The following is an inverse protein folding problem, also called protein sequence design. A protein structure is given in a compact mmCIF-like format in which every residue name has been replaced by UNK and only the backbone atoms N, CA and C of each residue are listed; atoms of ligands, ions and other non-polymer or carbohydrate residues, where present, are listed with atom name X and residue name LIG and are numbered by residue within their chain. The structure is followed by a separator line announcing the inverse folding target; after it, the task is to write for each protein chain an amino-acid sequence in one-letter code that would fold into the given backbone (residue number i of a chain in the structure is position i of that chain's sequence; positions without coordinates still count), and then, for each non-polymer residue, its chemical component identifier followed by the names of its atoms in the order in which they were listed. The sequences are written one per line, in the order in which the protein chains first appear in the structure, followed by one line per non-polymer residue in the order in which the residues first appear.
data_IF_967333226906
#
_entry.id   IF_967333226906
#
_cell.length_a   1.000
_cell.length_b   1.000
_cell.length_c   1.000
_cell.angle_alpha   90.00
_cell.angle_beta   90.00
_cell.angle_gamma   90.00
#
_symmetry.space_group_name_H-M   'P 1'
#
loop_
_entity.id
_entity.type
_entity.pdbx_description
1 polymer ?
#
# COMPACT_ATOMS: atom_id res chain seq x y z
N UNK A 1 46.98 34.75 -42.71
CA UNK A 1 47.65 34.78 -41.19
C UNK A 1 46.71 35.89 -40.57
N UNK A 2 45.18 35.52 -40.17
CA UNK A 2 44.08 36.08 -39.49
C UNK A 2 43.61 35.91 -37.70
N UNK A 3 44.44 36.88 -37.21
CA UNK A 3 44.21 36.15 -36.04
C UNK A 3 42.39 36.90 -35.76
N UNK A 4 41.73 36.27 -34.86
CA UNK A 4 40.27 36.88 -34.43
C UNK A 4 40.58 37.98 -33.31
N UNK A 5 39.66 38.67 -32.70
CA UNK A 5 38.95 38.38 -31.69
C UNK A 5 37.70 38.28 -31.53
N UNK A 6 37.70 37.85 -30.06
CA UNK A 6 36.14 37.80 -28.73
C UNK A 6 36.21 39.03 -28.07
N UNK A 7 35.06 39.30 -27.91
CA UNK A 7 33.66 38.80 -27.70
C UNK A 7 32.97 40.05 -27.76
N UNK A 8 31.84 40.53 -26.59
CA UNK A 8 30.94 40.04 -25.83
C UNK A 8 29.84 40.34 -25.68
N UNK A 9 28.74 39.63 -24.90
CA UNK A 9 27.66 39.90 -24.10
C UNK A 9 26.89 41.11 -24.10
N UNK A 10 25.58 41.24 -23.85
CA UNK A 10 24.87 41.54 -23.13
C UNK A 10 24.46 42.95 -22.79
N UNK A 11 24.13 43.71 -23.51
CA UNK A 11 22.80 44.35 -22.72
C UNK A 11 21.82 44.99 -23.93
N UNK A 12 20.96 45.79 -23.56
CA UNK A 12 19.74 46.74 -24.31
C UNK A 12 18.99 46.01 -25.62
N UNK A 13 17.43 45.68 -24.70
CA UNK A 13 16.74 46.36 -24.05
C UNK A 13 16.20 47.60 -24.71
N UNK A 14 15.27 47.74 -24.88
CA UNK A 14 14.08 48.82 -25.11
C UNK A 14 14.06 49.42 -26.33
N UNK A 15 13.53 48.89 -27.67
CA UNK A 15 12.88 49.97 -28.42
C UNK A 15 11.61 49.09 -29.35
N UNK A 16 10.50 49.03 -29.83
CA UNK A 16 9.25 50.18 -29.34
C UNK A 16 8.03 49.63 -29.21
N UNK A 17 7.83 50.08 -28.00
CA UNK A 17 6.17 49.83 -27.94
C UNK A 17 5.34 51.30 -28.63
N UNK A 18 3.75 50.95 -28.54
CA UNK A 18 3.16 51.84 -29.08
C UNK A 18 3.28 52.09 -30.73
N UNK A 19 1.95 52.34 -31.27
CA UNK A 19 0.51 52.38 -31.11
C UNK A 19 -0.33 51.82 -32.47
N UNK A 20 -1.19 51.31 -32.06
CA UNK A 20 -2.65 51.57 -32.41
C UNK A 20 -4.07 50.52 -31.76
N UNK A 21 -4.37 51.04 -31.38
CA UNK A 21 -5.47 49.96 -30.45
C UNK A 21 -6.77 50.36 -31.33
N UNK A 22 -7.53 49.44 -31.45
CA UNK A 22 -8.75 49.55 -32.74
C UNK A 22 -8.59 48.21 -33.34
N UNK A 23 -9.24 46.84 -33.10
CA UNK A 23 -10.33 46.72 -33.45
C UNK A 23 -10.51 45.12 -32.58
N UNK A 24 -11.64 44.40 -32.04
CA UNK A 24 -11.92 44.15 -31.21
C UNK A 24 -12.61 42.87 -31.71
N UNK A 25 -12.88 41.42 -30.86
CA UNK A 25 -12.89 40.45 -31.28
C UNK A 25 -12.92 39.36 -32.34
N UNK A 26 -12.03 38.60 -32.13
CA UNK A 26 -11.49 37.48 -32.83
C UNK A 26 -10.40 36.76 -31.50
N UNK A 27 -11.21 36.54 -30.49
CA UNK A 27 -11.03 35.30 -29.67
C UNK A 27 -11.09 33.80 -29.81
N UNK A 28 -10.10 33.46 -31.15
CA UNK A 28 -9.71 31.85 -31.28
C UNK A 28 -9.76 31.28 -29.90
N UNK A 29 -10.80 30.30 -29.63
CA UNK A 29 -10.06 29.48 -28.53
C UNK A 29 -9.13 28.85 -28.80
N UNK A 30 -8.15 28.79 -27.80
CA UNK A 30 -7.45 27.71 -27.86
C UNK A 30 -7.56 26.37 -27.74
N UNK A 31 -7.38 25.50 -28.79
CA UNK A 31 -7.96 24.14 -29.08
C UNK A 31 -8.36 23.41 -27.31
N UNK A 32 -9.28 22.96 -27.15
CA UNK A 32 -9.63 22.70 -25.68
C UNK A 32 -8.66 21.00 -25.82
N UNK A 33 -7.85 21.40 -25.02
CA UNK A 33 -6.85 19.79 -24.98
C UNK A 33 -7.68 18.82 -23.65
N UNK A 34 -7.79 17.96 -24.46
CA UNK A 34 -8.49 17.04 -23.42
C UNK A 34 -8.07 15.39 -23.19
N UNK A 35 -7.84 15.27 -22.06
CA UNK A 35 -7.31 13.97 -21.49
C UNK A 35 -8.23 12.71 -21.02
N UNK A 36 -8.04 11.85 -21.75
CA UNK A 36 -8.91 10.62 -21.61
C UNK A 36 -8.08 10.05 -20.17
N UNK A 37 -9.21 9.69 -19.09
CA UNK A 37 -9.10 9.00 -18.14
C UNK A 37 -8.89 7.68 -18.35
N UNK A 38 -7.65 7.08 -17.79
CA UNK A 38 -7.31 5.74 -18.30
C UNK A 38 -8.31 4.31 -17.24
N UNK A 39 -9.43 5.05 -17.01
CA UNK A 39 -10.63 4.04 -15.83
C UNK A 39 -11.51 3.87 -16.26
N UNK A 40 -12.52 5.36 -16.75
CA UNK A 40 -13.72 5.75 -17.61
C UNK A 40 -13.58 5.52 -18.81
N UNK A 41 -12.63 5.74 -19.52
CA UNK A 41 -12.15 5.98 -20.54
C UNK A 41 -13.01 7.74 -21.54
N UNK A 42 -13.24 8.46 -20.66
CA UNK A 42 -14.46 9.34 -20.94
C UNK A 42 -13.04 10.91 -21.20
N UNK A 43 -13.07 11.56 -21.97
CA UNK A 43 -12.56 12.78 -22.30
C UNK A 43 -13.11 14.10 -21.09
N UNK A 44 -11.99 14.37 -20.58
CA UNK A 44 -12.06 15.47 -19.51
C UNK A 44 -11.07 16.52 -19.33
N UNK A 45 -11.69 17.59 -18.90
CA UNK A 45 -10.56 19.61 -19.02
C UNK A 45 -9.28 18.70 -18.05
N UNK A 46 -8.53 19.59 -18.63
CA UNK A 46 -6.91 19.08 -17.47
C UNK A 46 -7.06 19.65 -16.04
N UNK A 47 -8.07 20.60 -15.73
CA UNK A 47 -8.74 21.38 -14.50
C UNK A 47 -8.78 19.93 -13.53
N UNK A 48 -9.57 19.18 -14.05
CA UNK A 48 -10.51 17.79 -13.59
C UNK A 48 -9.54 16.38 -13.95
N UNK A 49 -8.22 16.82 -13.85
CA UNK A 49 -7.60 15.25 -14.42
C UNK A 49 -6.45 15.55 -13.68
N UNK A 50 -5.64 14.60 -13.03
CA UNK A 50 -4.61 13.56 -12.29
C UNK A 50 -3.51 13.16 -12.86
N UNK A 51 -2.53 13.48 -13.35
CA UNK A 51 -1.68 12.73 -14.25
C UNK A 51 -0.58 12.28 -12.55
N UNK A 52 -0.32 11.15 -12.48
CA UNK A 52 0.66 10.61 -11.74
C UNK A 52 2.41 10.82 -12.27
N UNK A 53 3.30 11.74 -10.55
CA UNK A 53 4.25 12.19 -10.99
C UNK A 53 5.50 10.95 -12.30
N UNK A 54 5.69 9.65 -11.43
CA UNK A 54 6.70 8.74 -12.16
C UNK A 54 6.22 7.94 -13.16
N UNK A 55 5.14 7.79 -13.73
CA UNK A 55 4.41 6.60 -14.44
C UNK A 55 3.79 7.85 -15.73
N UNK A 56 2.88 8.85 -15.15
CA UNK A 56 2.56 9.75 -16.38
C UNK A 56 1.18 9.28 -16.34
N UNK A 57 0.58 8.30 -15.80
CA UNK A 57 -0.69 7.41 -15.99
C UNK A 57 -1.85 8.78 -15.73
N UNK A 58 -2.78 9.11 -16.61
CA UNK A 58 -3.90 10.49 -16.55
C UNK A 58 -5.26 9.36 -16.13
N UNK A 59 -6.00 10.28 -15.11
CA UNK A 59 -7.23 9.65 -14.01
C UNK A 59 -7.75 10.98 -14.05
N UNK A 60 -9.51 11.34 -14.17
CA UNK A 60 -10.03 12.07 -13.62
C UNK A 60 -10.30 11.80 -12.08
N UNK A 61 -10.28 12.86 -11.08
CA UNK A 61 -10.55 13.19 -10.24
C UNK A 61 -11.21 12.09 -9.30
N UNK A 62 -12.77 12.00 -9.77
CA UNK A 62 -13.41 11.01 -9.33
C UNK A 62 -13.27 9.51 -9.31
N UNK A 63 -12.79 9.26 -10.74
CA UNK A 63 -12.09 7.19 -10.97
C UNK A 63 -10.83 7.24 -10.20
N UNK A 64 -10.01 8.43 -9.50
CA UNK A 64 -8.82 8.25 -8.84
C UNK A 64 -9.12 8.28 -7.44
N UNK A 65 -10.13 8.99 -6.79
CA UNK A 65 -10.61 9.01 -5.37
C UNK A 65 -11.08 8.09 -5.12
N UNK A 66 -11.98 7.09 -6.15
CA UNK A 66 -13.09 5.93 -5.89
C UNK A 66 -12.18 5.04 -6.03
N UNK A 67 -11.17 4.72 -6.99
CA UNK A 67 -9.66 3.95 -6.41
C UNK A 67 -9.35 4.32 -4.67
N UNK A 68 -9.08 4.88 -4.75
CA UNK A 68 -8.34 5.85 -2.97
C UNK A 68 -9.61 4.80 -2.07
N UNK A 69 -10.65 5.18 -2.16
CA UNK A 69 -11.82 4.93 -1.41
C UNK A 69 -11.99 3.90 -1.46
N UNK A 70 -11.81 3.32 -2.07
CA UNK A 70 -12.26 1.63 -2.49
C UNK A 70 -10.77 0.79 -1.76
N UNK A 71 -9.59 1.14 -1.99
CA UNK A 71 -8.60 0.54 -1.52
C UNK A 71 -8.32 0.68 -0.03
N UNK A 72 -8.95 2.28 0.58
CA UNK A 72 -8.94 2.55 1.79
C UNK A 72 -9.81 1.41 2.66
N UNK A 73 -11.25 1.18 1.88
CA UNK A 73 -11.94 0.25 2.35
C UNK A 73 -11.48 -1.11 2.95
N UNK A 74 -10.65 -1.41 1.66
CA UNK A 74 -10.14 -2.96 1.78
C UNK A 74 -8.54 -2.88 2.91
N UNK A 75 -8.82 -2.31 3.28
CA UNK A 75 -7.15 -1.55 3.94
C UNK A 75 -6.34 -1.85 3.88
N UNK A 76 -6.23 -1.50 2.18
CA UNK A 76 -4.44 -1.80 1.20
C UNK A 76 -3.76 -0.48 1.40
N UNK A 77 -2.56 -0.92 1.38
CA UNK A 77 -1.78 0.04 1.30
C UNK A 77 -0.55 -0.82 1.39
N UNK A 78 0.85 -0.01 0.38
CA UNK A 78 0.47 1.26 -0.02
C UNK A 78 -0.53 1.20 -1.37
N UNK A 79 -1.33 2.35 -1.33
CA UNK A 79 -2.04 2.40 -2.91
C UNK A 79 -1.37 2.31 -4.16
N UNK A 80 -1.57 1.89 -4.91
CA UNK A 80 -0.70 1.72 -6.23
C UNK A 80 -1.84 2.28 -7.47
N UNK A 81 -1.03 3.12 -8.05
CA UNK A 81 -1.43 3.74 -9.42
C UNK A 81 -2.61 2.32 -10.09
N UNK A 82 -3.94 2.54 -10.56
CA UNK A 82 -4.92 1.30 -10.69
C UNK A 82 -3.89 1.03 -12.22
N UNK A 83 -3.54 1.71 -13.54
CA UNK A 83 -2.92 0.62 -15.06
C UNK A 83 -1.68 0.48 -14.58
N UNK A 84 -0.69 1.28 -13.03
CA UNK A 84 0.46 0.32 -12.83
C UNK A 84 0.24 -0.98 -12.05
N UNK A 85 -1.06 -0.87 -11.44
CA UNK A 85 -1.08 -2.18 -10.78
C UNK A 85 -1.40 -3.37 -12.05
N UNK A 86 -2.37 -3.13 -12.66
CA UNK A 86 -2.01 -4.42 -13.40
C UNK A 86 -0.98 -4.54 -14.60
N UNK A 87 -0.14 -3.87 -15.03
CA UNK A 87 1.13 -3.99 -15.75
C UNK A 87 2.04 -5.00 -15.37
N UNK A 88 2.39 -5.93 -15.45
CA UNK A 88 3.10 -7.32 -14.99
C UNK A 88 4.41 -7.52 -15.73
N UNK A 89 4.57 -6.48 -16.52
CA UNK A 89 6.21 -5.90 -17.14
C UNK A 89 7.01 -5.41 -16.40
N UNK A 90 6.59 -3.97 -15.59
CA UNK A 90 7.11 -3.23 -14.79
C UNK A 90 7.33 -3.95 -13.20
N UNK A 91 8.57 -3.85 -12.99
CA UNK A 91 8.79 -4.11 -11.41
C UNK A 91 8.10 -3.05 -10.33
N UNK A 92 8.00 -3.60 -8.89
CA UNK A 92 6.84 -3.08 -8.35
C UNK A 92 7.68 -1.78 -7.37
N UNK A 93 9.12 -1.70 -7.53
CA UNK A 93 9.86 -1.15 -7.29
C UNK A 93 9.83 0.34 -8.00
N UNK A 94 9.42 0.05 -9.69
CA UNK A 94 9.10 1.36 -10.24
C UNK A 94 7.62 1.96 -10.47
N UNK A 95 6.34 1.21 -10.07
CA UNK A 95 5.23 1.46 -10.12
C UNK A 95 4.65 2.90 -9.03
N UNK A 96 4.07 3.78 -9.30
CA UNK A 96 3.58 4.87 -8.60
C UNK A 96 3.03 4.55 -7.64
N UNK A 97 2.63 5.08 -6.27
CA UNK A 97 1.96 5.00 -5.08
C UNK A 97 1.33 6.26 -5.28
N UNK A 98 0.42 6.43 -4.92
CA UNK A 98 -0.89 7.72 -4.26
C UNK A 98 -0.25 7.76 -3.08
N UNK A 99 0.37 9.16 -2.93
CA UNK A 99 0.77 9.56 -1.51
C UNK A 99 -0.04 10.95 -1.22
N UNK A 100 0.80 11.59 0.04
CA UNK A 100 0.14 12.78 0.39
C UNK A 100 -0.27 13.92 -1.24
N UNK A 101 1.00 13.75 -1.66
CA UNK A 101 1.35 15.03 -2.88
C UNK A 101 0.03 14.57 -3.77
N UNK A 102 -0.32 13.48 -4.24
CA UNK A 102 -1.31 13.25 -5.25
C UNK A 102 -2.70 13.62 -4.51
N UNK A 103 -2.78 13.70 -3.06
CA UNK A 103 -4.28 13.86 -2.14
C UNK A 103 -4.21 15.01 -2.10
N UNK A 104 -3.04 15.88 -1.62
CA UNK A 104 -2.97 17.34 -1.78
C UNK A 104 -3.57 18.24 -2.76
N UNK A 105 -3.41 17.91 -3.92
CA UNK A 105 -3.99 18.50 -5.32
C UNK A 105 -5.71 17.78 -5.34
N UNK A 106 -5.96 17.57 -4.11
CA UNK A 106 -7.65 16.52 -4.30
C UNK A 106 -8.67 17.42 -3.42
N UNK A 107 -7.96 17.96 -2.36
CA UNK A 107 -8.67 18.24 -0.94
C UNK A 107 -9.67 18.89 -1.07
N UNK A 108 -10.41 19.33 -2.12
CA UNK A 108 -11.78 19.78 -2.48
C UNK A 108 -12.65 18.84 -2.82
N UNK A 109 -12.59 17.28 -3.32
CA UNK A 109 -13.27 16.44 -3.20
C UNK A 109 -12.54 15.23 -2.20
N UNK A 110 -11.83 15.74 -1.56
CA UNK A 110 -11.24 14.84 -0.22
C UNK A 110 -11.24 14.70 1.01
N UNK A 111 -12.07 15.01 2.00
CA UNK A 111 -12.41 15.87 3.04
C UNK A 111 -11.34 15.07 4.12
N UNK A 112 -10.97 16.20 5.27
CA UNK A 112 -10.02 15.90 6.13
C UNK A 112 -10.36 14.42 7.14
N UNK A 113 -11.79 14.33 7.26
CA UNK A 113 -11.95 12.48 7.77
C UNK A 113 -11.45 11.87 6.98
N UNK A 114 -11.44 11.92 5.48
CA UNK A 114 -10.65 10.67 4.68
C UNK A 114 -9.40 10.80 4.43
N UNK A 115 -9.21 12.20 4.58
CA UNK A 115 -7.40 12.21 5.08
C UNK A 115 -6.74 11.72 6.39
N UNK A 116 -7.28 12.16 7.49
CA UNK A 116 -7.13 11.01 7.85
C UNK A 116 -7.17 9.72 8.37
N UNK A 117 -8.28 8.94 7.78
CA UNK A 117 -8.50 8.00 7.44
C UNK A 117 -7.33 7.35 6.82
N UNK A 118 -6.83 7.95 5.65
CA UNK A 118 -5.62 7.57 4.45
C UNK A 118 -4.10 7.70 5.93
N UNK A 119 -3.57 8.62 6.34
CA UNK A 119 -2.74 8.64 7.20
C UNK A 119 -3.02 7.30 8.08
N UNK A 120 -3.73 7.17 8.83
CA UNK A 120 -3.85 6.19 9.56
C UNK A 120 -3.64 4.81 8.83
N UNK A 121 -4.26 4.66 7.77
CA UNK A 121 -3.54 3.23 6.71
C UNK A 121 -2.52 3.14 6.28
N UNK A 122 -1.70 4.61 5.95
CA UNK A 122 -0.38 4.33 5.88
C UNK A 122 0.53 3.57 7.07
N UNK A 123 -0.10 4.49 8.13
CA UNK A 123 0.77 3.76 9.25
C UNK A 123 0.97 1.94 9.57
N UNK A 124 -0.23 1.33 8.74
CA UNK A 124 -0.26 0.01 8.43
C UNK A 124 0.51 -0.38 7.94
N UNK A 125 2.12 -0.01 6.98
CA UNK A 125 3.37 -0.71 6.86
C UNK A 125 4.33 -0.83 8.06
N UNK A 126 4.50 0.09 8.79
CA UNK A 126 4.80 0.06 10.37
C UNK A 126 4.53 -0.42 11.59
N UNK A 127 3.24 -0.41 11.56
CA UNK A 127 2.23 -1.03 12.87
C UNK A 127 1.54 -1.83 12.33
N UNK A 128 0.88 -2.43 13.24
CA UNK A 128 -0.81 -3.56 13.20
C UNK A 128 -1.17 -3.30 14.67
N UNK A 129 -2.49 -2.85 14.60
CA UNK A 129 -3.35 -2.56 15.13
C UNK A 129 -4.06 -3.99 15.52
N UNK A 130 -3.93 -4.00 17.22
CA UNK A 130 -4.17 -4.90 18.20
C UNK A 130 -5.31 -4.82 19.31
N UNK A 131 -6.20 -5.63 19.40
CA UNK A 131 -7.07 -5.50 20.73
C UNK A 131 -6.19 -5.72 21.88
N UNK A 132 -6.06 -4.96 22.93
CA UNK A 132 -5.65 -5.32 24.30
C UNK A 132 -6.45 -6.46 25.11
N UNK A 133 -6.12 -8.00 25.52
CA UNK A 133 -7.07 -9.01 25.36
C UNK A 133 -7.49 -8.24 27.11
N UNK A 134 -6.80 -7.53 27.96
CA UNK A 134 -7.28 -6.94 29.14
C UNK A 134 -8.59 -5.70 28.98
N UNK A 135 -7.65 -4.73 28.69
CA UNK A 135 -8.70 -3.21 28.60
C UNK A 135 -9.62 -2.92 27.16
N UNK A 136 -9.43 -4.34 26.88
CA UNK A 136 -10.21 -4.09 24.85
C UNK A 136 -9.87 -2.80 24.17
N UNK A 137 -9.15 -2.02 25.14
CA UNK A 137 -8.65 -0.46 23.96
C UNK A 137 -8.00 -1.29 22.69
N UNK A 138 -8.37 -0.74 21.62
CA UNK A 138 -7.58 -0.64 20.51
C UNK A 138 -5.72 -0.06 20.24
N UNK A 139 -4.61 -0.80 20.18
CA UNK A 139 -3.20 -0.38 20.28
C UNK A 139 -2.52 -0.19 18.92
N UNK A 140 -1.67 0.15 18.64
CA UNK A 140 -0.95 0.34 17.60
C UNK A 140 0.64 -0.08 18.63
N UNK A 141 0.52 -1.44 17.91
CA UNK A 141 2.34 -2.22 18.55
C UNK A 141 3.12 -1.91 16.58
N UNK A 142 4.22 -1.70 16.80
CA UNK A 142 5.64 -1.36 15.80
C UNK A 142 5.51 -2.99 15.11
N UNK A 143 5.39 -3.13 14.00
CA UNK A 143 6.26 -4.87 13.22
C UNK A 143 7.26 -5.43 13.99
N UNK A 144 8.05 -4.87 14.33
CA UNK A 144 9.40 -5.12 15.07
C UNK A 144 8.86 -5.59 16.81
N UNK A 145 8.11 -4.99 16.99
CA UNK A 145 7.64 -5.67 18.35
C UNK A 145 6.77 -7.25 18.42
N UNK A 146 6.17 -7.79 17.33
CA UNK A 146 5.21 -8.45 17.13
C UNK A 146 6.20 -9.70 16.70
N UNK A 147 7.49 -9.98 17.01
CA UNK A 147 8.46 -11.35 17.18
C UNK A 147 8.76 -11.23 18.81
N UNK A 148 8.40 -10.49 19.69
CA UNK A 148 7.81 -10.96 20.79
C UNK A 148 6.23 -11.49 21.28
N UNK A 149 6.58 -12.67 22.13
CA UNK A 149 5.35 -13.53 22.07
C UNK A 149 4.56 -13.11 23.18
N UNK A 150 5.42 -12.45 24.02
CA UNK A 150 4.19 -10.94 25.12
C UNK A 150 4.58 -9.82 24.61
N UNK A 151 3.40 -9.42 24.62
CA UNK A 151 3.08 -7.79 24.91
C UNK A 151 2.72 -6.93 25.84
N UNK A 152 3.03 -5.90 26.28
CA UNK A 152 2.47 -4.87 27.08
C UNK A 152 1.68 -3.70 26.89
N UNK A 153 0.54 -3.74 27.49
CA UNK A 153 -0.72 -2.67 27.41
C UNK A 153 0.19 -1.41 27.16
N UNK A 154 0.38 -0.41 26.07
CA UNK A 154 0.69 1.31 26.68
C UNK A 154 -0.01 1.84 27.17
N UNK A 155 -1.55 0.95 27.09
CA UNK A 155 -2.08 2.06 28.17
C UNK A 155 -2.09 2.41 29.41
N UNK A 156 -1.70 3.32 30.11
CA UNK A 156 -1.30 3.92 31.35
C UNK A 156 -2.19 3.28 32.74
N UNK A 157 -3.91 3.12 32.25
CA UNK A 157 -4.57 2.61 33.47
C UNK A 157 -4.66 0.87 33.18
N UNK A 158 -4.15 0.04 32.39
CA UNK A 158 -4.15 -0.93 32.17
C UNK A 158 -2.56 -2.00 32.42
N UNK A 159 -1.49 -1.67 31.93
CA UNK A 159 -0.42 -1.94 31.29
C UNK A 159 -0.01 -3.66 31.47
N UNK A 160 -1.32 -4.52 31.45
CA UNK A 160 -1.58 -5.68 31.18
C UNK A 160 -0.76 -6.36 29.92
N UNK A 161 0.41 -7.91 30.59
CA UNK A 161 1.37 -8.54 29.52
C UNK A 161 -0.01 -9.44 29.05
N UNK A 162 -0.04 -9.75 27.94
CA UNK A 162 -0.72 -10.60 27.56
C UNK A 162 0.36 -11.35 26.33
N UNK A 163 -0.10 -12.55 25.85
CA UNK A 163 0.67 -13.58 25.15
C UNK A 163 0.02 -13.38 23.76
N UNK A 164 0.45 -13.14 22.89
CA UNK A 164 0.24 -12.53 21.33
C UNK A 164 -0.11 -14.23 21.01
N UNK A 165 0.32 -15.09 20.72
CA UNK A 165 0.50 -16.95 20.18
C UNK A 165 -1.29 -17.26 20.94
N UNK A 166 -1.83 -16.70 22.05
CA UNK A 166 -2.93 -17.63 22.46
C UNK A 166 -4.05 -16.56 23.24
N UNK A 167 -3.79 -14.55 22.79
CA UNK A 167 -4.49 -14.18 23.11
C UNK A 167 -5.04 -14.17 25.01
N UNK A 168 -4.22 -13.75 25.48
CA UNK A 168 -4.39 -14.14 27.14
C UNK A 168 -3.37 -13.49 27.92
N UNK A 169 -3.91 -12.60 28.57
CA UNK A 169 -3.55 -11.99 29.72
C UNK A 169 -2.51 -12.74 31.06
N UNK A 170 -1.29 -12.61 31.43
CA UNK A 170 -0.97 -12.74 32.13
C UNK A 170 -0.86 -12.16 33.52
N UNK A 171 -1.07 -13.10 34.64
CA UNK A 171 -1.27 -12.23 35.44
C UNK A 171 -0.52 -12.97 36.87
N UNK A 172 0.25 -14.14 36.85
CA UNK A 172 1.04 -15.36 37.68
C UNK A 172 2.32 -14.87 37.58
N UNK A 173 3.30 -15.40 36.58
CA UNK A 173 4.40 -14.54 36.33
C UNK A 173 4.82 -15.09 34.82
N UNK A 174 5.49 -13.82 34.07
CA UNK A 174 6.05 -14.13 32.27
C UNK A 174 6.76 -15.35 32.03
N UNK A 175 7.86 -15.65 32.65
CA UNK A 175 8.69 -17.34 33.30
C UNK A 175 7.83 -18.23 33.19
N UNK A 176 6.27 -18.33 33.42
CA UNK A 176 6.07 -19.50 33.69
C UNK A 176 5.12 -19.59 32.45
N UNK A 177 4.45 -18.49 31.67
CA UNK A 177 3.50 -19.24 30.68
C UNK A 177 3.60 -20.18 29.76
N UNK A 178 3.43 -20.98 30.38
CA UNK A 178 3.72 -22.57 28.88
C UNK A 178 2.26 -22.06 28.27
N UNK A 179 2.50 -21.84 26.98
CA UNK A 179 1.28 -21.50 25.92
C UNK A 179 0.98 -22.58 25.57
N UNK A 180 -0.69 -22.91 26.66
CA UNK A 180 -1.38 -24.13 26.04
C UNK A 180 -2.49 -24.12 24.88
N UNK A 181 -2.68 -23.84 23.76
CA UNK A 181 -3.54 -23.76 22.80
C UNK A 181 -4.36 -24.68 23.06
N UNK A 182 -5.73 -24.56 22.96
CA UNK A 182 -7.27 -26.04 23.24
C UNK A 182 -6.56 -27.38 22.22
N UNK A 183 -6.34 -28.28 22.87
CA UNK A 183 -6.35 -29.52 22.23
C UNK A 183 -7.67 -29.66 20.86
N UNK A 184 -8.75 -29.27 21.04
CA UNK A 184 -9.16 -29.57 20.42
C UNK A 184 -8.89 -28.66 18.70
N UNK A 185 -8.83 -27.66 19.18
CA UNK A 185 -8.53 -26.49 18.30
C UNK A 185 -7.56 -26.97 17.43
N UNK A 186 -6.40 -27.56 18.38
CA UNK A 186 -5.15 -27.63 17.63
C UNK A 186 -5.11 -29.14 16.71
N UNK A 187 -6.06 -29.79 17.33
CA UNK A 187 -6.49 -31.47 16.03
C UNK A 187 -7.15 -30.97 15.34
N UNK A 188 -7.94 -29.94 15.58
CA UNK A 188 -8.67 -29.42 14.14
C UNK A 188 -7.88 -28.98 12.92
N UNK A 189 -6.81 -27.92 13.59
CA UNK A 189 -5.62 -27.02 12.39
C UNK A 189 -5.30 -27.78 11.80
N UNK A 190 -4.22 -29.23 12.35
CA UNK A 190 -3.80 -30.29 11.97
C UNK A 190 -4.57 -30.80 10.94
N UNK A 191 -5.86 -31.06 10.95
CA UNK A 191 -6.76 -32.28 10.75
C UNK A 191 -7.05 -31.71 9.04
N UNK A 192 -7.67 -29.93 9.20
CA UNK A 192 -8.06 -29.23 8.24
C UNK A 192 -6.70 -29.01 7.49
N UNK A 193 -5.54 -29.25 7.31
CA UNK A 193 -4.60 -28.81 6.99
C UNK A 193 -4.41 -27.17 6.98
N UNK A 194 -5.40 -26.37 7.89
CA UNK A 194 -5.18 -24.85 8.21
C UNK A 194 -4.18 -24.24 8.87
N UNK A 195 -3.41 -23.07 7.98
CA UNK A 195 -2.27 -22.56 8.73
C UNK A 195 -2.45 -20.85 9.48
N UNK A 196 -1.98 -20.85 10.64
CA UNK A 196 -1.84 -19.47 10.80
C UNK A 196 -1.16 -18.53 9.81
N UNK A 197 -1.53 -17.16 10.11
CA UNK A 197 -0.49 -16.28 9.20
C UNK A 197 0.74 -15.88 10.21
N UNK A 198 1.70 -15.88 9.62
CA UNK A 198 2.75 -15.57 10.23
C UNK A 198 2.68 -14.39 11.07
N UNK A 199 2.28 -13.36 10.33
CA UNK A 199 2.10 -12.13 11.02
C UNK A 199 1.43 -11.54 12.04
N UNK A 200 -0.28 -12.53 11.75
CA UNK A 200 -0.82 -11.74 12.95
C UNK A 200 -1.70 -13.52 14.31
N UNK A 201 -0.66 -14.35 13.84
CA UNK A 201 -1.47 -15.60 13.95
C UNK A 201 -2.71 -16.13 13.99
N UNK A 202 -3.49 -14.95 12.96
CA UNK A 202 -5.12 -15.56 12.81
C UNK A 202 -4.96 -16.43 11.73
N UNK A 203 -5.65 -17.55 12.76
CA UNK A 203 -5.99 -18.98 11.39
C UNK A 203 -6.66 -18.78 9.88
N UNK A 204 -6.17 -19.11 9.36
CA UNK A 204 -6.35 -19.15 7.62
C UNK A 204 -7.14 -20.26 7.37
N UNK A 205 -8.21 -20.72 6.80
CA UNK A 205 -8.80 -21.48 5.82
C UNK A 205 -8.19 -20.90 4.48
N UNK A 206 -8.20 -21.84 3.63
CA UNK A 206 -7.83 -21.47 2.17
C UNK A 206 -8.79 -22.94 1.90
N UNK A 207 -9.79 -22.42 0.60
CA UNK A 207 -10.20 -22.66 -0.19
C UNK A 207 -9.94 -23.43 -0.96
N UNK A 208 -9.11 -23.01 -1.82
CA UNK A 208 -8.40 -23.52 -3.22
C UNK A 208 -7.52 -22.80 -3.41
N UNK A 209 -6.76 -22.80 -5.05
CA UNK A 209 -5.76 -22.02 -5.88
C UNK A 209 -5.06 -21.90 -5.40
N UNK A 210 -4.06 -20.80 -5.68
CA UNK A 210 -2.70 -20.38 -5.17
C UNK A 210 -2.20 -21.03 -4.20
N UNK A 211 -1.07 -21.66 -3.26
CA UNK A 211 -0.04 -21.69 -1.88
C UNK A 211 -0.08 -20.34 -1.41
N UNK A 212 0.27 -19.56 -2.67
CA UNK A 212 0.82 -17.89 -2.22
C UNK A 212 -0.75 -17.40 -1.16
N UNK A 213 -0.18 -16.46 -0.56
CA UNK A 213 -1.42 -16.29 0.95
C UNK A 213 -0.93 -14.66 1.16
N UNK A 214 -1.68 -13.83 0.82
CA UNK A 214 -2.09 -12.75 1.84
C UNK A 214 -2.95 -12.62 2.39
N UNK A 215 -2.42 -12.17 3.72
CA UNK A 215 -3.61 -12.19 5.10
C UNK A 215 -4.54 -10.98 4.51
N UNK A 216 -5.80 -11.31 5.00
CA UNK A 216 -6.69 -10.30 4.64
C UNK A 216 -7.40 -9.82 6.30
N UNK A 217 -6.28 -9.79 7.19
CA UNK A 217 -7.11 -9.32 8.48
C UNK A 217 -6.20 -7.81 8.10
N UNK A 218 -7.25 -6.98 8.19
CA UNK A 218 -6.86 -5.48 8.32
C UNK A 218 -5.27 -4.72 8.90
N UNK A 219 -5.03 -3.90 8.72
CA UNK A 219 -3.34 -3.95 8.79
C UNK A 219 -2.09 -4.59 8.97
N UNK A 220 -2.83 -5.96 8.65
CA UNK A 220 -2.09 -7.34 8.53
C UNK A 220 -0.87 -7.28 7.46
N UNK A 221 -1.75 -8.04 6.61
CA UNK A 221 -1.09 -8.26 4.97
C UNK A 221 -0.03 -8.95 4.57
N UNK A 222 0.36 -9.53 5.38
CA UNK A 222 1.46 -10.27 5.57
C UNK A 222 1.06 -11.41 4.08
N UNK A 223 2.46 -12.01 3.48
CA UNK A 223 2.87 -12.74 2.34
C UNK A 223 3.37 -13.98 2.78
N UNK A 224 2.52 -15.43 2.75
CA UNK A 224 2.87 -16.22 3.26
C UNK A 224 3.01 -17.47 1.91
N UNK A 225 3.12 -18.59 2.74
CA UNK A 225 3.13 -19.97 1.87
C UNK A 225 2.24 -20.80 2.32
N UNK A 226 1.47 -21.25 1.88
CA UNK A 226 0.32 -22.25 3.34
C UNK A 226 0.73 -23.59 2.90
N UNK A 227 1.33 -23.86 1.78
CA UNK A 227 2.19 -25.67 2.03
C UNK A 227 3.32 -25.49 3.12
N UNK A 228 3.63 -24.47 3.73
CA UNK A 228 4.89 -24.64 4.52
C UNK A 228 4.41 -23.77 5.72
N UNK A 229 3.70 -22.73 5.79
CA UNK A 229 3.40 -21.72 6.93
C UNK A 229 4.67 -20.28 7.05
N UNK A 230 5.42 -20.88 6.23
CA UNK A 230 6.69 -19.23 6.51
C UNK A 230 6.05 -18.36 5.76
N UNK A 231 6.63 -17.38 5.84
CA UNK A 231 6.79 -15.70 5.58
C UNK A 231 7.35 -16.19 3.78
N UNK A 232 6.62 -15.01 3.14
CA UNK A 232 7.12 -14.92 2.07
C UNK A 232 7.37 -13.28 2.26
N UNK A 233 6.61 -12.29 2.33
CA UNK A 233 6.75 -11.01 2.30
C UNK A 233 5.70 -10.25 3.68
N UNK A 234 6.40 -9.27 4.02
CA UNK A 234 5.92 -8.81 4.66
C UNK A 234 5.68 -7.07 4.60
N UNK A 235 4.59 -5.85 4.96
CA UNK A 235 4.51 -5.12 4.82
C UNK A 235 5.82 -3.93 5.47
N UNK A 236 6.58 -3.63 5.16
CA UNK A 236 7.59 -3.04 5.53
C UNK A 236 8.97 -3.44 5.02
N UNK A 237 9.02 -4.71 4.65
CA UNK A 237 10.03 -5.03 3.67
C UNK A 237 10.69 -4.15 2.45
N UNK A 238 11.98 -4.46 2.28
CA UNK A 238 12.48 -3.88 1.51
C UNK A 238 12.49 -5.11 -0.25
N UNK A 239 12.52 -5.04 -1.23
CA UNK A 239 12.29 -5.48 -2.22
C UNK A 239 10.59 -6.08 -2.59
N UNK A 240 9.76 -7.23 -3.56
CA UNK A 240 9.01 -7.21 -3.86
C UNK A 240 8.32 -8.98 -3.11
N UNK A 241 6.86 -8.48 -3.19
CA UNK A 241 5.77 -10.13 -2.48
C UNK A 241 5.98 -11.15 -3.91
N UNK A 242 6.48 -10.88 -5.03
CA UNK A 242 6.59 -11.58 -6.42
C UNK A 242 7.97 -12.42 -6.85
N UNK A 243 9.15 -11.48 -6.09
CA UNK A 243 10.17 -11.89 -6.00
C UNK A 243 10.64 -12.77 -4.99
N UNK A 244 10.10 -12.48 -3.90
CA UNK A 244 9.89 -13.12 -2.06
C UNK A 244 9.08 -14.39 -2.55
N UNK A 245 8.16 -14.65 -3.49
CA UNK A 245 7.55 -15.77 -3.82
C UNK A 245 8.54 -16.84 -4.72
N UNK A 246 9.14 -15.93 -5.71
CA UNK A 246 10.07 -17.13 -6.79
C UNK A 246 11.06 -17.38 -5.96
N UNK A 247 11.42 -16.03 -5.02
CA UNK A 247 12.74 -17.17 -4.17
C UNK A 247 12.33 -18.51 -3.44
N UNK A 248 10.97 -18.07 -2.53
CA UNK A 248 10.49 -19.17 -1.72
C UNK A 248 10.39 -20.22 -2.62
N UNK A 249 9.68 -20.08 -3.45
CA UNK A 249 8.96 -21.45 -4.58
C UNK A 249 10.57 -22.55 -4.89
N UNK A 250 11.45 -21.53 -5.22
CA UNK A 250 12.54 -22.39 -5.15
C UNK A 250 13.78 -23.42 -4.12
N UNK A 251 12.79 -22.72 -2.98
CA UNK A 251 13.26 -23.91 -1.95
C UNK A 251 12.34 -24.50 -1.53
N UNK A 252 11.13 -24.03 -1.14
CA UNK A 252 10.02 -24.57 -0.57
C UNK A 252 9.95 -26.23 -1.16
N UNK A 253 10.40 -27.08 -0.53
CA UNK A 253 10.84 -28.96 -0.92
C UNK A 253 8.94 -29.61 -0.50
N UNK A 254 8.27 -28.62 -0.27
CA UNK A 254 6.51 -29.38 -0.70
C UNK A 254 6.37 -29.44 -1.84
N UNK A 255 6.98 -30.99 -2.96
CA UNK A 255 7.14 -30.92 -4.25
C UNK A 255 5.30 -31.22 -4.51
N UNK A 256 5.36 -30.74 -5.35
CA UNK A 256 4.87 -30.84 -6.66
C UNK A 256 4.59 -29.54 -7.90
N UNK A 257 5.71 -30.18 -8.83
CA UNK A 257 5.50 -29.31 -9.49
C UNK A 257 4.52 -29.03 -10.55
N UNK A 258 4.16 -27.47 -10.53
CA UNK A 258 2.65 -27.40 -11.42
C UNK A 258 3.50 -25.93 -11.96
N UNK A 259 3.34 -26.17 -13.43
CA UNK A 259 3.91 -24.80 -13.97
C UNK A 259 3.58 -23.73 -14.15
N UNK A 260 3.58 -22.81 -14.70
CA UNK A 260 2.84 -21.67 -15.35
C UNK A 260 1.53 -21.17 -14.22
N UNK A 261 2.15 -20.31 -12.96
CA UNK A 261 1.17 -19.35 -12.68
C UNK A 261 0.99 -18.03 -13.31
N UNK A 262 0.42 -18.55 -14.64
CA UNK A 262 -0.21 -17.36 -15.76
C UNK A 262 -1.48 -16.69 -14.74
N UNK A 263 -1.31 -15.93 -14.36
CA UNK A 263 -2.31 -14.58 -14.55
C UNK A 263 -2.93 -14.29 -15.57
N UNK A 264 -3.87 -14.46 -15.64
CA UNK A 264 -5.26 -13.66 -16.67
C UNK A 264 -5.49 -12.65 -16.03
#
# INVERSE_FOLDING_TARGET
MDPQPRASSYSDIFSVLEATTSDVNNANPCPLIREVCAVCFDEHHPDVVVRLPDCDHVFCSPCLLSHVRAKMEEGIYPIVCPVCSIDWSRRVEDKTHIDQRVLDNLREDFPDEEYGKFENLQLTMFAMELQCPGCKQCIKAAREDLDNVLLTCPVPSCGSVWCRACQKVISSCEKSHSCRPDRRFRRMMRLKRWRFCPGCHTPIQRAEGCPHMTCRVPGCRTHFCYRCGGTIWMPGHRGDAYDAASFHNKWCRVVFVFNSCSIQ
#
